data_IF_795893200319
#
_entry.id   IF_795893200319
#
_cell.length_a   1.000
_cell.length_b   1.000
_cell.length_c   1.000
_cell.angle_alpha   90.00
_cell.angle_beta   90.00
_cell.angle_gamma   90.00
#
_symmetry.space_group_name_H-M   'P 1'
#
loop_
_entity.id
_entity.type
_entity.pdbx_description
1 polymer ?
#
# COMPACT_ATOMS: atom_id res chain seq x y z
N UNK A 1 -15.08 14.86 2.12
CA UNK A 1 -15.30 14.64 0.83
C UNK A 1 -14.38 13.48 0.12
N UNK A 2 -14.87 12.48 -0.77
CA UNK A 2 -14.23 11.62 -1.15
C UNK A 2 -13.55 12.11 -2.50
N UNK A 3 -12.54 11.71 -2.97
CA UNK A 3 -11.12 12.07 -3.96
C UNK A 3 -12.01 10.56 -5.13
N UNK A 4 -11.48 10.99 -6.28
CA UNK A 4 -12.13 10.08 -7.37
C UNK A 4 -11.04 8.78 -7.32
N UNK A 5 -11.49 7.66 -7.26
CA UNK A 5 -10.77 6.26 -6.70
C UNK A 5 -10.33 5.82 -8.17
N UNK A 6 -9.30 5.55 -8.57
CA UNK A 6 -8.94 5.40 -10.20
C UNK A 6 -7.26 4.32 -9.84
N UNK A 7 -7.48 3.16 -9.99
CA UNK A 7 -5.99 2.75 -9.75
C UNK A 7 -5.76 2.93 -11.17
N UNK A 8 -6.34 2.97 -12.51
CA UNK A 8 -6.25 2.83 -13.73
C UNK A 8 -5.89 4.22 -14.52
N UNK A 9 -5.74 4.94 -14.08
CA UNK A 9 -5.59 6.88 -14.37
C UNK A 9 -4.38 6.92 -15.03
N UNK A 10 -4.69 8.02 -16.01
CA UNK A 10 -3.19 8.43 -16.45
C UNK A 10 -2.31 9.24 -15.42
N UNK A 11 -0.88 9.14 -15.49
CA UNK A 11 0.26 9.31 -14.70
C UNK A 11 0.51 10.12 -15.42
N UNK A 12 0.91 11.87 -14.63
CA UNK A 12 1.85 12.48 -15.77
C UNK A 12 3.19 12.55 -15.60
N UNK A 13 4.11 12.74 -16.98
CA UNK A 13 5.38 12.51 -17.09
C UNK A 13 5.95 13.58 -17.03
N UNK A 14 7.15 14.45 -16.41
CA UNK A 14 8.24 15.59 -16.60
C UNK A 14 9.80 14.89 -16.78
N UNK A 15 9.75 15.51 -18.08
CA UNK A 15 11.20 15.23 -18.29
C UNK A 15 12.50 16.47 -17.56
N UNK A 16 13.00 16.18 -16.91
CA UNK A 16 14.16 17.11 -16.41
C UNK A 16 15.53 18.02 -17.22
N UNK A 17 15.26 17.16 -18.14
CA UNK A 17 16.05 18.06 -19.22
C UNK A 17 15.63 18.80 -20.52
N UNK A 18 15.06 18.87 -21.08
CA UNK A 18 14.00 19.01 -21.70
C UNK A 18 12.42 20.00 -21.52
N UNK A 19 12.06 19.55 -20.13
CA UNK A 19 10.64 19.93 -20.00
C UNK A 19 9.43 19.72 -20.48
N UNK A 20 9.83 18.36 -21.06
CA UNK A 20 8.26 17.69 -22.22
C UNK A 20 7.20 17.21 -21.16
N UNK A 21 6.08 17.40 -20.92
CA UNK A 21 4.84 16.87 -20.25
C UNK A 21 4.21 15.78 -21.20
N UNK A 22 3.65 14.56 -20.76
CA UNK A 22 3.00 13.95 -21.16
C UNK A 22 2.70 12.94 -20.14
N UNK A 23 1.39 12.69 -20.68
CA UNK A 23 0.40 11.51 -19.49
C UNK A 23 0.87 10.09 -20.54
N UNK A 24 0.76 9.63 -19.32
CA UNK A 24 0.96 8.08 -19.93
C UNK A 24 0.11 6.96 -18.93
N UNK A 25 0.05 5.40 -19.78
CA UNK A 25 -0.81 4.50 -18.54
C UNK A 25 1.14 3.95 -17.75
N UNK A 26 0.37 3.11 -16.72
CA UNK A 26 1.08 2.23 -15.74
C UNK A 26 1.70 1.72 -16.44
N UNK A 27 1.69 0.72 -17.57
CA UNK A 27 2.39 -0.12 -18.73
C UNK A 27 3.81 0.79 -19.44
N UNK A 28 3.54 2.06 -20.05
CA UNK A 28 4.47 2.83 -20.26
C UNK A 28 5.05 3.01 -19.30
N UNK A 29 4.85 2.71 -18.22
CA UNK A 29 5.68 3.31 -16.66
C UNK A 29 6.65 1.91 -16.24
N UNK A 30 6.23 1.08 -16.35
CA UNK A 30 6.71 -0.40 -16.31
C UNK A 30 7.71 -0.45 -17.37
N UNK A 31 7.02 -0.20 -18.51
CA UNK A 31 8.26 -0.74 -19.79
C UNK A 31 9.16 0.73 -19.79
N UNK A 32 9.21 1.75 -19.17
CA UNK A 32 10.08 3.12 -19.05
C UNK A 32 10.92 2.83 -18.33
N UNK A 33 10.56 1.89 -16.87
CA UNK A 33 11.30 1.41 -15.58
C UNK A 33 12.85 0.19 -15.91
N UNK A 34 12.19 -0.72 -16.88
CA UNK A 34 12.32 -1.38 -18.00
C UNK A 34 13.57 -1.11 -19.12
N UNK A 35 13.84 0.19 -19.05
CA UNK A 35 14.60 1.45 -20.57
C UNK A 35 14.38 0.59 -21.39
N UNK A 36 12.70 0.08 -22.20
CA UNK A 36 12.12 -0.18 -23.61
C UNK A 36 11.67 1.53 -23.55
N UNK A 37 11.46 2.42 -22.82
CA UNK A 37 10.64 4.41 -23.30
C UNK A 37 11.57 5.04 -23.22
N UNK A 38 11.46 5.73 -24.49
CA UNK A 38 12.38 6.81 -24.03
C UNK A 38 11.80 8.49 -23.62
N UNK A 39 12.05 9.67 -23.60
CA UNK A 39 11.42 10.97 -23.36
C UNK A 39 10.96 10.97 -24.76
N UNK A 40 9.76 11.31 -25.21
CA UNK A 40 9.23 11.95 -26.43
C UNK A 40 9.70 13.20 -27.09
N UNK A 41 10.40 14.16 -26.09
CA UNK A 41 10.96 15.54 -26.47
C UNK A 41 12.39 15.17 -26.83
N UNK A 42 13.20 14.36 -25.84
CA UNK A 42 14.64 14.92 -26.34
C UNK A 42 15.46 12.96 -26.37
N UNK A 43 14.83 12.03 -26.49
CA UNK A 43 15.12 10.73 -26.47
C UNK A 43 16.04 10.16 -25.63
N UNK A 44 15.49 10.97 -23.92
CA UNK A 44 16.45 10.23 -22.46
C UNK A 44 15.59 9.40 -22.51
N UNK A 45 16.83 8.40 -21.49
CA UNK A 45 16.40 6.95 -21.19
C UNK A 45 16.18 7.13 -19.60
N UNK A 46 15.56 5.83 -18.87
CA UNK A 46 15.74 6.05 -17.39
C UNK A 46 16.68 6.23 -16.76
N UNK A 47 17.77 5.95 -17.44
CA UNK A 47 19.39 5.63 -16.08
C UNK A 47 19.50 7.01 -16.02
N UNK A 48 19.24 8.12 -16.56
CA UNK A 48 19.82 9.63 -16.59
C UNK A 48 19.54 9.96 -15.10
N UNK A 49 20.21 10.99 -14.46
CA UNK A 49 19.49 11.60 -13.84
C UNK A 49 18.36 12.84 -14.04
N UNK A 50 18.76 13.35 -14.92
CA UNK A 50 17.60 13.94 -15.04
C UNK A 50 16.61 13.87 -16.07
N UNK A 51 16.66 12.53 -16.23
CA UNK A 51 15.31 11.59 -16.32
C UNK A 51 13.60 11.93 -16.34
N UNK A 52 12.70 11.62 -17.26
CA UNK A 52 11.66 11.33 -17.21
C UNK A 52 11.41 10.99 -16.10
N UNK A 53 10.67 11.17 -14.97
CA UNK A 53 9.85 10.82 -14.12
C UNK A 53 8.45 11.56 -13.98
N UNK A 54 7.84 10.24 -13.20
CA UNK A 54 6.35 10.58 -12.64
C UNK A 54 6.08 11.96 -11.89
N UNK A 55 5.68 13.05 -12.41
CA UNK A 55 5.11 14.55 -11.55
C UNK A 55 3.85 14.60 -10.90
N UNK A 56 3.27 14.94 -10.14
CA UNK A 56 1.83 15.67 -9.99
C UNK A 56 1.46 16.19 -10.86
N UNK A 57 -0.05 15.87 -11.17
CA UNK A 57 -0.72 16.72 -12.29
C UNK A 57 -0.84 17.78 -11.57
N UNK A 58 -0.85 18.85 -12.36
CA UNK A 58 -1.51 20.27 -12.07
C UNK A 58 -2.92 20.38 -11.75
N UNK A 59 -3.77 19.06 -12.34
CA UNK A 59 -5.07 19.19 -12.30
C UNK A 59 -5.42 18.49 -10.71
N UNK A 60 -4.38 18.32 -9.78
CA UNK A 60 -4.80 17.28 -8.58
C UNK A 60 -5.13 18.27 -7.75
N UNK A 61 -6.46 18.84 -7.51
CA UNK A 61 -7.41 19.11 -6.17
C UNK A 61 -6.47 19.20 -4.89
N UNK A 62 -5.71 18.28 -4.45
CA UNK A 62 -4.95 17.85 -3.16
C UNK A 62 -3.71 19.78 -3.21
N UNK A 63 -3.59 19.87 -4.41
CA UNK A 63 -2.55 21.10 -4.94
C UNK A 63 -3.02 22.11 -4.12
N UNK A 64 -4.31 22.61 -3.76
CA UNK A 64 -5.43 23.41 -3.07
C UNK A 64 -5.07 23.12 -1.39
N UNK A 65 -4.36 24.57 -0.92
CA UNK A 65 -4.46 24.05 0.11
C UNK A 65 -5.47 23.96 1.31
N UNK A 66 -6.48 24.46 0.92
CA UNK A 66 -7.72 25.18 1.36
C UNK A 66 -8.34 23.98 1.54
N UNK A 67 -8.32 22.89 0.50
CA UNK A 67 -9.11 21.77 0.16
C UNK A 67 -8.51 20.34 0.67
N UNK A 68 -7.04 20.37 1.58
CA UNK A 68 -6.59 19.76 2.23
C UNK A 68 -7.52 18.06 2.89
N UNK A 69 -7.62 19.69 4.11
CA UNK A 69 -8.65 19.02 5.37
C UNK A 69 -10.14 18.65 5.31
N UNK A 70 -10.32 19.11 4.11
CA UNK A 70 -11.93 18.57 3.12
C UNK A 70 -12.03 17.40 2.61
N UNK A 71 -11.01 16.81 2.17
CA UNK A 71 -11.03 15.30 1.77
C UNK A 71 -10.76 14.46 2.78
N UNK A 72 -11.23 13.06 2.11
CA UNK A 72 -11.10 11.56 2.71
C UNK A 72 -9.66 11.21 2.51
N UNK A 73 -8.60 11.13 3.58
CA UNK A 73 -7.62 10.60 3.34
C UNK A 73 -7.19 8.76 3.97
N UNK A 74 -6.83 8.23 3.37
CA UNK A 74 -6.31 6.60 3.64
C UNK A 74 -5.49 6.08 4.20
N UNK A 75 -5.60 5.44 4.95
CA UNK A 75 -4.20 4.39 5.75
C UNK A 75 -4.68 3.15 5.93
N UNK A 76 -3.75 2.38 5.55
CA UNK A 76 -4.03 0.87 6.08
C UNK A 76 -3.28 0.36 7.65
N UNK A 77 -3.28 -0.26 8.33
CA UNK A 77 -2.22 -0.90 9.40
C UNK A 77 -3.38 -2.14 9.93
N UNK A 78 -1.96 -3.04 10.09
CA UNK A 78 -2.69 -3.84 11.34
C UNK A 78 -2.38 -3.80 12.66
N UNK A 79 -2.70 -2.33 12.74
CA UNK A 79 -2.77 -1.98 14.56
C UNK A 79 -4.17 -1.51 14.38
N UNK A 80 -5.14 -2.53 15.34
CA UNK A 80 -6.91 -2.11 15.01
C UNK A 80 -7.09 -0.71 15.79
N UNK A 81 -6.37 -0.20 16.69
CA UNK A 81 -6.29 1.26 17.54
C UNK A 81 -5.54 2.31 16.38
N UNK A 82 -5.05 2.18 15.41
CA UNK A 82 -4.52 3.44 14.55
C UNK A 82 -5.63 4.48 14.77
N UNK A 83 -4.84 5.93 15.08
CA UNK A 83 -3.48 6.79 15.64
C UNK A 83 -3.54 6.64 16.81
N UNK A 84 -3.38 5.55 17.74
CA UNK A 84 -3.14 5.65 19.17
C UNK A 84 -2.26 6.57 19.26
N UNK A 85 -2.48 7.24 20.60
CA UNK A 85 -1.29 7.98 21.26
C UNK A 85 -0.35 6.93 21.78
N UNK A 86 -0.82 6.39 22.81
CA UNK A 86 -0.28 5.45 23.76
C UNK A 86 0.18 3.94 23.44
N UNK A 87 0.73 4.07 21.64
CA UNK A 87 1.23 2.85 21.76
C UNK A 87 2.87 3.15 21.91
N UNK A 88 3.56 1.94 22.81
CA UNK A 88 4.59 1.40 23.12
C UNK A 88 5.32 0.69 21.87
N UNK A 89 6.04 1.25 21.05
CA UNK A 89 7.36 0.62 19.87
C UNK A 89 7.65 -0.42 20.70
N UNK A 90 8.14 -0.91 22.47
CA UNK A 90 8.82 -1.53 22.39
C UNK A 90 8.52 -3.42 22.92
N UNK A 91 7.21 -2.84 22.74
CA UNK A 91 6.53 -4.12 23.80
C UNK A 91 6.48 -5.02 23.04
N UNK A 92 6.85 -4.83 21.74
CA UNK A 92 7.14 -6.20 20.78
C UNK A 92 8.46 -6.78 20.61
N UNK A 93 9.17 -6.14 22.05
CA UNK A 93 11.07 -6.54 21.45
C UNK A 93 11.02 -7.40 22.96
N UNK A 94 11.43 -8.71 21.87
CA UNK A 94 12.39 -9.72 23.26
C UNK A 94 13.17 -8.80 24.19
N UNK A 95 13.49 -9.76 25.37
CA UNK A 95 14.71 -9.14 26.28
C UNK A 95 16.01 -9.69 25.38
N UNK A 96 15.79 -10.49 23.92
CA UNK A 96 17.42 -10.82 23.72
C UNK A 96 17.17 -9.57 22.76
N UNK A 97 16.74 -9.35 21.80
CA UNK A 97 16.29 -7.88 20.80
C UNK A 97 16.40 -7.01 21.27
N UNK A 98 16.52 -6.35 22.68
CA UNK A 98 16.71 -5.36 23.41
C UNK A 98 18.15 -5.12 24.29
N UNK A 99 18.86 -6.51 24.25
CA UNK A 99 19.91 -6.28 24.70
C UNK A 99 21.06 -6.39 23.62
N UNK A 100 20.62 -7.08 21.78
CA UNK A 100 21.26 -6.94 20.52
C UNK A 100 20.87 -5.56 20.41
N UNK A 101 19.93 -4.39 20.13
CA UNK A 101 19.87 -3.71 20.26
C UNK A 101 20.71 -2.67 21.06
N UNK A 102 21.65 -3.08 22.34
CA UNK A 102 22.31 -2.26 22.94
C UNK A 102 21.90 -1.75 24.11
N UNK A 103 20.63 -1.90 24.33
CA UNK A 103 20.05 -2.29 26.21
C UNK A 103 19.05 -1.08 26.03
N UNK A 104 18.67 -0.79 27.33
CA UNK A 104 17.41 0.10 27.70
C UNK A 104 17.63 1.46 26.93
N UNK A 105 18.84 1.76 27.44
CA UNK A 105 19.24 3.46 26.78
C UNK A 105 19.21 3.32 25.25
N UNK A 106 19.33 2.48 24.64
CA UNK A 106 18.95 2.75 22.90
C UNK A 106 17.78 2.37 22.77
N UNK A 107 17.26 1.21 23.50
CA UNK A 107 15.52 1.26 23.00
C UNK A 107 15.09 2.34 23.50
N UNK A 108 14.78 2.97 24.33
CA UNK A 108 14.19 4.15 24.70
C UNK A 108 14.40 5.43 23.87
N UNK A 109 15.89 5.73 23.21
CA UNK A 109 15.78 6.38 22.50
C UNK A 109 15.34 5.58 20.88
N UNK A 110 14.98 4.78 20.53
CA UNK A 110 14.72 4.28 18.99
C UNK A 110 13.37 3.85 19.61
N UNK A 111 12.37 3.65 20.72
CA UNK A 111 10.86 4.48 21.16
C UNK A 111 10.52 5.59 21.29
N UNK A 112 11.31 6.99 21.58
CA UNK A 112 11.67 8.51 21.12
C UNK A 112 11.13 8.71 19.54
N UNK A 113 12.53 7.52 18.71
CA UNK A 113 12.57 8.30 17.38
C UNK A 113 11.10 7.38 16.75
N UNK A 114 11.13 6.68 17.14
CA UNK A 114 9.05 5.61 16.50
C UNK A 114 8.52 6.87 16.77
N UNK A 115 8.04 7.19 17.96
CA UNK A 115 6.96 8.64 18.53
C UNK A 115 7.52 9.71 17.78
N UNK A 116 8.37 10.12 17.05
CA UNK A 116 8.43 11.05 16.42
C UNK A 116 8.33 11.22 15.05
N UNK A 117 7.77 9.81 14.40
CA UNK A 117 8.07 9.68 13.20
C UNK A 117 6.34 10.48 12.72
N UNK A 118 6.39 11.35 11.24
CA UNK A 118 5.15 11.93 11.05
C UNK A 118 4.07 10.34 10.44
N UNK A 119 3.12 10.40 10.70
CA UNK A 119 1.76 9.63 10.19
C UNK A 119 1.81 10.04 8.48
N UNK A 120 2.01 8.66 7.95
CA UNK A 120 1.89 9.10 6.29
C UNK A 120 0.43 8.20 6.07
N UNK A 121 -0.70 9.40 5.34
CA UNK A 121 -1.77 9.02 4.69
C UNK A 121 -1.99 9.52 3.32
N UNK A 122 -2.76 8.96 2.67
CA UNK A 122 -2.85 9.05 1.21
C UNK A 122 -4.07 9.04 0.42
N UNK A 123 -4.29 8.73 -1.02
CA UNK A 123 -5.85 8.48 -1.49
C UNK A 123 -5.72 6.99 -1.35
N UNK A 124 -6.93 6.79 -1.70
CA UNK A 124 -7.51 5.17 -1.69
C UNK A 124 -6.93 4.05 -1.91
N UNK A 125 -6.11 4.17 -3.33
CA UNK A 125 -5.27 3.82 -3.80
C UNK A 125 -3.66 3.10 -3.14
N UNK A 126 -3.36 4.78 -2.84
CA UNK A 126 -2.10 4.54 -2.12
C UNK A 126 -2.32 3.31 -0.47
N UNK A 127 -2.97 3.69 -0.05
CA UNK A 127 -3.63 3.01 0.92
C UNK A 127 -3.35 1.16 0.56
N UNK A 128 -3.86 1.04 -0.63
CA UNK A 128 -4.69 -0.37 -0.92
C UNK A 128 -2.95 -0.80 -1.11
N UNK A 129 -2.51 0.33 -2.38
CA UNK A 129 -1.00 -0.32 -2.28
C UNK A 129 0.28 -0.61 -1.49
N UNK A 130 -0.33 0.30 -0.20
CA UNK A 130 0.85 0.27 0.73
C UNK A 130 0.38 -1.35 1.70
N UNK A 131 -1.02 -1.81 1.73
CA UNK A 131 -1.34 -2.89 2.75
C UNK A 131 -0.30 -3.91 1.61
N UNK A 132 -0.46 -4.14 -0.19
CA UNK A 132 -0.37 -4.95 -0.91
C UNK A 132 1.38 -5.25 -0.44
N UNK A 133 1.80 -3.94 -0.98
CA UNK A 133 3.49 -3.92 -0.70
C UNK A 133 3.81 -4.58 0.98
N UNK A 134 3.31 -4.06 2.06
CA UNK A 134 3.34 -4.61 3.49
C UNK A 134 3.51 -6.26 3.45
N UNK A 135 2.23 -6.89 3.13
CA UNK A 135 1.66 -8.23 2.57
C UNK A 135 2.84 -9.05 2.14
N UNK A 136 3.65 -8.41 1.04
CA UNK A 136 4.72 -9.14 0.22
C UNK A 136 5.85 -8.93 0.82
N UNK A 137 7.06 -7.67 1.70
CA UNK A 137 7.98 -7.46 1.88
C UNK A 137 8.04 -7.48 3.51
N UNK A 138 6.63 -7.70 4.10
CA UNK A 138 6.87 -7.36 5.55
C UNK A 138 6.12 -8.15 6.45
N UNK A 139 6.60 -9.26 5.96
CA UNK A 139 5.72 -11.01 6.61
C UNK A 139 4.22 -10.63 7.21
N UNK A 140 3.55 -9.34 6.66
CA UNK A 140 2.36 -9.57 7.18
C UNK A 140 0.83 -10.17 6.51
N UNK A 141 1.45 -11.72 6.24
CA UNK A 141 0.49 -12.18 4.91
C UNK A 141 -0.56 -12.80 5.77
N UNK A 142 -0.57 -12.76 7.16
CA UNK A 142 -1.46 -13.08 8.21
C UNK A 142 -2.03 -12.25 9.11
N UNK A 143 -1.96 -11.24 9.29
CA UNK A 143 -2.19 -9.97 9.82
C UNK A 143 -3.54 -9.71 9.07
N UNK A 144 -4.17 -8.96 10.18
CA UNK A 144 -5.91 -8.44 9.92
C UNK A 144 -5.03 -7.14 9.58
N UNK A 145 -5.56 -6.88 8.58
CA UNK A 145 -5.25 -5.42 8.12
C UNK A 145 -6.66 -4.21 8.15
N UNK A 146 -6.50 -3.24 8.72
CA UNK A 146 -7.62 -2.32 8.50
C UNK A 146 -7.47 -1.31 8.12
N UNK A 147 -8.25 -0.86 7.15
CA UNK A 147 -8.74 0.23 6.38
C UNK A 147 -9.37 1.94 7.11
N UNK A 148 -8.50 2.31 7.31
CA UNK A 148 -8.54 4.04 7.84
C UNK A 148 -9.04 4.48 7.05
N UNK A 149 -10.30 5.51 6.98
CA UNK A 149 -10.67 6.92 6.25
C UNK A 149 -10.44 7.73 7.45
N UNK A 150 -9.11 8.95 7.33
CA UNK A 150 -9.37 10.14 7.71
C UNK A 150 -9.60 11.06 7.44
N UNK A 151 -9.83 11.85 8.59
CA UNK A 151 -10.64 13.55 8.53
C UNK A 151 -9.42 14.04 9.34
N UNK A 152 -8.76 15.19 8.67
CA UNK A 152 -7.83 16.03 9.65
C UNK A 152 -8.62 17.21 9.84
N UNK A 153 -8.08 18.05 10.83
CA UNK A 153 -9.14 19.41 11.29
C UNK A 153 -8.91 20.43 10.55
N UNK A 154 -10.13 20.73 10.16
CA UNK A 154 -10.55 22.16 9.46
C UNK A 154 -9.34 23.16 9.77
N UNK A 155 -8.84 23.70 10.94
CA UNK A 155 -7.44 24.32 11.51
C UNK A 155 -6.17 24.08 11.18
N UNK A 156 -6.05 22.39 10.85
CA UNK A 156 -4.94 22.56 10.03
C UNK A 156 -3.88 23.06 9.52
N UNK A 157 -2.98 23.87 9.41
CA UNK A 157 -1.79 24.66 8.42
C UNK A 157 -1.07 23.74 7.65
N UNK A 158 -1.16 23.95 6.42
CA UNK A 158 -0.87 23.22 5.20
C UNK A 158 0.84 23.96 4.42
N UNK A 159 1.61 23.42 4.41
CA UNK A 159 2.93 23.84 4.19
C UNK A 159 2.88 23.78 2.49
N UNK A 160 3.20 25.32 2.03
CA UNK A 160 3.25 25.54 0.77
C UNK A 160 4.25 24.52 -0.20
N UNK A 161 3.46 24.11 -1.32
CA UNK A 161 3.97 23.23 -2.04
C UNK A 161 3.75 22.29 -1.46
N UNK A 162 4.77 21.39 -2.15
CA UNK A 162 4.61 19.69 -1.92
C UNK A 162 6.36 19.27 -2.03
N UNK A 163 6.58 17.97 -1.45
CA UNK A 163 7.63 17.27 -1.56
C UNK A 163 8.00 16.16 -2.64
N UNK A 164 9.31 16.16 -2.70
CA UNK A 164 9.45 14.73 -3.77
C UNK A 164 9.98 13.75 -2.21
N UNK A 165 9.44 12.96 -2.29
CA UNK A 165 9.09 11.56 -1.55
C UNK A 165 10.08 11.52 -0.54
N UNK A 166 9.49 11.96 0.72
CA UNK A 166 10.46 12.57 1.63
C UNK A 166 11.26 11.21 2.52
N UNK A 167 10.17 10.37 2.57
CA UNK A 167 10.58 8.92 2.96
C UNK A 167 11.97 8.68 2.94
N UNK A 168 12.97 8.01 4.00
CA UNK A 168 14.01 7.22 3.52
C UNK A 168 13.72 6.06 2.59
N UNK A 169 14.66 5.15 2.53
CA UNK A 169 14.54 3.68 2.14
C UNK A 169 13.44 2.96 2.55
N UNK A 170 13.08 2.80 3.80
CA UNK A 170 12.22 2.00 4.95
C UNK A 170 10.49 2.93 4.89
N UNK A 171 10.50 4.34 3.77
CA UNK A 171 9.26 5.08 3.98
C UNK A 171 9.25 6.08 5.25
N UNK A 172 10.56 6.22 6.18
CA UNK A 172 9.73 6.48 7.29
C UNK A 172 10.46 8.37 6.96
N UNK A 173 9.88 8.63 7.84
CA UNK A 173 10.30 10.42 7.98
C UNK A 173 9.63 11.02 9.19
N UNK A 174 11.13 11.52 9.53
CA UNK A 174 10.18 12.12 10.91
C UNK A 174 9.47 13.36 10.87
N UNK A 175 8.97 14.07 11.99
CA UNK A 175 7.40 14.85 11.51
C UNK A 175 8.41 15.95 11.67
N UNK A 176 9.38 16.96 12.39
CA UNK A 176 10.30 17.94 12.31
C UNK A 176 10.90 18.19 11.41
N UNK A 177 11.35 16.96 10.58
CA UNK A 177 11.95 17.17 9.59
C UNK A 177 11.34 17.62 7.90
N UNK A 178 10.01 17.24 8.59
CA UNK A 178 9.26 17.91 7.19
C UNK A 178 8.04 18.85 7.55
N UNK A 179 7.87 18.94 8.67
CA UNK A 179 6.80 19.86 9.51
C UNK A 179 7.58 20.57 9.95
N UNK A 180 8.02 22.13 9.44
CA UNK A 180 8.42 23.26 10.32
C UNK A 180 7.51 23.54 11.43
N UNK A 181 7.81 24.23 12.74
CA UNK A 181 6.83 24.96 13.72
C UNK A 181 6.09 25.98 13.21
N UNK A 182 4.60 25.07 13.62
CA UNK A 182 3.54 26.15 12.73
C UNK A 182 3.07 25.47 11.90
N UNK A 183 3.32 24.40 11.04
CA UNK A 183 3.11 23.23 9.80
C UNK A 183 2.57 22.33 10.38
N UNK A 184 1.29 21.79 10.25
CA UNK A 184 0.64 20.66 11.12
C UNK A 184 0.87 19.81 9.95
N UNK A 185 0.56 19.62 8.11
CA UNK A 185 0.64 18.59 7.23
C UNK A 185 1.47 19.19 6.68
N UNK A 186 2.18 18.31 5.37
CA UNK A 186 2.94 18.26 4.82
C UNK A 186 2.47 17.72 3.17
N UNK A 187 2.29 17.93 2.38
CA UNK A 187 1.99 17.16 0.85
C UNK A 187 3.52 16.20 0.48
N UNK A 188 3.40 15.35 -0.46
CA UNK A 188 4.40 14.99 -1.43
C UNK A 188 3.93 13.75 -2.22
N UNK A 189 4.71 14.22 -3.21
CA UNK A 189 4.51 13.25 -4.15
C UNK A 189 4.91 11.75 -4.26
N UNK A 190 4.13 10.64 -4.22
CA UNK A 190 4.20 9.92 -3.54
C UNK A 190 4.76 8.79 -5.16
N UNK A 191 5.89 8.24 -5.14
CA UNK A 191 6.19 7.29 -6.33
C UNK A 191 5.91 6.06 -6.15
N UNK A 192 6.03 4.80 -4.64
CA UNK A 192 5.91 4.11 -4.62
C UNK A 192 4.79 3.05 -4.17
N UNK A 193 3.61 3.61 -3.52
CA UNK A 193 2.11 3.02 -3.52
C UNK A 193 1.40 3.96 -4.45
N UNK A 194 1.53 4.88 -4.87
CA UNK A 194 1.04 5.37 -6.32
C UNK A 194 1.42 6.93 -7.10
N UNK A 195 2.49 6.51 -7.36
CA UNK A 195 3.15 7.36 -8.69
C UNK A 195 2.19 8.39 -8.97
N UNK A 196 2.25 9.43 -8.61
CA UNK A 196 2.25 10.79 -9.70
C UNK A 196 0.69 10.80 -8.15
N UNK A 197 -0.16 10.52 -7.45
CA UNK A 197 -0.22 11.06 -6.16
C UNK A 197 0.39 11.79 -5.36
N UNK A 198 -0.67 12.43 -4.78
CA UNK A 198 -0.49 13.44 -3.41
C UNK A 198 -0.71 12.25 -2.49
N UNK A 199 0.13 11.99 -1.67
CA UNK A 199 -0.19 12.09 0.03
C UNK A 199 0.24 12.74 0.75
N UNK A 200 0.18 12.59 2.67
CA UNK A 200 0.17 13.70 2.99
C UNK A 200 1.03 12.93 4.35
N UNK A 201 2.38 13.83 4.89
CA UNK A 201 2.93 13.11 5.96
C UNK A 201 2.42 14.40 7.25
N UNK A 202 1.87 13.64 8.61
CA UNK A 202 1.47 14.75 9.30
C UNK A 202 1.80 14.01 10.82
N UNK A 203 1.26 15.04 11.84
CA UNK A 203 1.41 14.62 13.18
C UNK A 203 -0.10 14.14 13.75
N UNK A 204 0.05 13.48 14.54
CA UNK A 204 -1.23 12.27 15.39
C UNK A 204 -2.47 13.82 15.01
N UNK A 205 -1.92 14.82 16.24
CA UNK A 205 -2.43 15.98 16.55
C UNK A 205 -3.30 16.62 14.95
N UNK A 206 -2.73 16.46 14.28
CA UNK A 206 -4.22 16.91 12.72
C UNK A 206 -4.69 16.07 12.20
N UNK A 207 -5.23 15.33 13.07
CA UNK A 207 -6.37 14.40 12.42
C UNK A 207 -7.23 14.71 13.43
N UNK A 208 -8.37 14.95 13.11
CA UNK A 208 -9.73 14.78 13.77
C UNK A 208 -10.70 13.50 14.08
N UNK A 209 -10.87 12.69 13.08
CA UNK A 209 -11.80 11.68 13.27
C UNK A 209 -10.98 10.51 12.02
N UNK A 210 -11.40 9.15 12.80
CA UNK A 210 -10.70 8.14 11.71
C UNK A 210 -12.17 7.30 12.34
N UNK A 211 -12.82 6.29 10.54
CA UNK A 211 -13.63 5.34 10.40
C UNK A 211 -12.25 4.55 10.02
N UNK A 212 -13.00 2.89 10.26
CA UNK A 212 -12.24 1.81 10.60
C UNK A 212 -12.94 0.64 10.20
N UNK A 213 -12.40 -0.06 9.30
CA UNK A 213 -13.00 -1.45 8.95
C UNK A 213 -11.82 -2.07 9.20
N UNK A 214 -12.46 -3.45 8.82
CA UNK A 214 -11.50 -4.63 8.85
C UNK A 214 -11.72 -5.05 7.57
N UNK A 215 -10.17 -5.16 6.78
CA UNK A 215 -10.46 -5.42 5.14
C UNK A 215 -9.53 -6.50 4.82
N UNK A 216 -9.70 -7.91 3.96
CA UNK A 216 -10.83 -7.20 2.93
C UNK A 216 -12.27 -7.58 3.91
N UNK A 217 -13.28 -7.10 3.18
CA UNK A 217 -14.39 -7.33 3.97
C UNK A 217 -15.09 -8.94 4.14
N UNK A 218 -16.03 -9.61 5.38
CA UNK A 218 -16.62 -10.37 5.91
C UNK A 218 -17.43 -10.76 4.70
N UNK A 219 -17.21 -11.24 3.88
CA UNK A 219 -18.69 -11.28 2.54
C UNK A 219 -18.48 -9.94 1.51
N UNK A 220 -18.29 -10.42 0.07
CA UNK A 220 -20.02 -11.57 -0.20
C UNK A 220 -19.66 -12.74 -1.21
N UNK A 221 -20.10 -13.98 -1.34
CA UNK A 221 -19.63 -15.25 -1.46
C UNK A 221 -20.40 -15.01 -3.07
N UNK A 222 -20.64 -13.48 -3.61
CA UNK A 222 -21.08 -13.82 -4.81
C UNK A 222 -20.88 -14.15 -6.04
N UNK A 223 -19.53 -13.72 -6.35
CA UNK A 223 -18.33 -13.65 -7.48
C UNK A 223 -18.04 -15.37 -7.93
N UNK A 224 -18.89 -15.83 -9.09
CA UNK A 224 -19.23 -16.75 -9.51
C UNK A 224 -17.49 -17.52 -9.68
N UNK A 225 -16.41 -16.65 -9.86
CA UNK A 225 -14.80 -17.02 -9.69
C UNK A 225 -14.34 -17.72 -8.34
N UNK A 226 -15.06 -17.43 -7.05
CA UNK A 226 -14.35 -17.69 -5.83
C UNK A 226 -15.39 -19.36 -5.80
N UNK A 227 -16.15 -19.64 -6.23
CA UNK A 227 -17.09 -20.94 -6.07
C UNK A 227 -15.90 -21.81 -6.76
N UNK A 228 -15.73 -21.26 -8.63
CA UNK A 228 -14.92 -22.28 -9.27
C UNK A 228 -13.38 -22.31 -8.78
N UNK A 229 -12.99 -21.64 -8.27
CA UNK A 229 -11.99 -21.55 -7.59
C UNK A 229 -11.47 -22.45 -6.81
N UNK A 230 -12.54 -22.58 -5.51
CA UNK A 230 -12.63 -24.01 -4.46
C UNK A 230 -12.83 -25.05 -5.02
N UNK A 231 -13.66 -25.45 -5.72
CA UNK A 231 -14.25 -26.74 -6.65
C UNK A 231 -13.03 -26.98 -7.46
N UNK A 232 -12.08 -26.22 -8.43
CA UNK A 232 -10.81 -26.78 -8.58
C UNK A 232 -9.74 -27.11 -7.97
N UNK A 233 -9.67 -26.44 -6.81
CA UNK A 233 -8.47 -26.94 -5.69
C UNK A 233 -8.81 -28.18 -4.98
N UNK A 234 -10.47 -28.61 -4.41
CA UNK A 234 -11.43 -29.63 -3.91
C UNK A 234 -10.89 -30.68 -4.82
N UNK A 235 -10.68 -30.91 -6.34
CA UNK A 235 -10.84 -31.78 -7.25
C UNK A 235 -9.49 -32.34 -7.30
N UNK A 236 -8.51 -31.29 -7.04
CA UNK A 236 -6.96 -31.73 -7.30
C UNK A 236 -6.91 -31.98 -5.81
N UNK A 237 -5.73 -32.85 -5.73
CA UNK A 237 -5.15 -33.50 -4.65
C UNK A 237 -3.67 -32.95 -4.33
N UNK A 238 -4.24 -32.93 -2.62
CA UNK A 238 -3.01 -31.46 -1.64
C UNK A 238 -2.18 -32.58 -1.97
N UNK A 239 -1.57 -33.97 -2.14
CA UNK A 239 -0.59 -34.39 -1.46
C UNK A 239 0.60 -34.21 -3.01
N UNK A 240 1.79 -34.13 -2.39
CA UNK A 240 3.08 -33.29 -3.16
C UNK A 240 3.84 -34.70 -3.66
N UNK A 241 4.20 -34.60 -4.82
CA UNK A 241 4.26 -35.14 -5.71
C UNK A 241 5.90 -35.92 -4.65
N UNK A 242 6.20 -37.15 -4.69
CA UNK A 242 7.36 -37.55 -4.23
C UNK A 242 9.01 -37.29 -4.90
N UNK A 243 9.90 -37.04 -4.44
CA UNK A 243 10.86 -36.45 -5.19
C UNK A 243 11.37 -37.55 -5.13
N UNK A 244 11.09 -37.83 -6.75
CA UNK A 244 12.14 -39.70 -7.19
C UNK A 244 13.50 -38.98 -7.83
N UNK A 245 14.53 -39.16 -6.70
CA UNK A 245 16.00 -38.95 -7.11
C UNK A 245 16.77 -37.70 -6.49
N UNK A 246 17.25 -38.18 -6.13
CA UNK A 246 18.91 -36.99 -5.49
C UNK A 246 18.53 -36.23 -4.32
N UNK A 247 19.87 -35.98 -3.79
CA UNK A 247 19.22 -35.39 -2.60
C UNK A 247 19.55 -33.60 -3.05
N UNK A 248 18.66 -33.05 -4.12
CA UNK A 248 18.69 -31.89 -3.87
C UNK A 248 18.36 -31.14 -3.00
N UNK A 249 18.90 -29.82 -2.16
CA UNK A 249 18.59 -28.75 -1.10
C UNK A 249 17.31 -29.22 -0.60
N UNK A 250 16.84 -29.36 0.61
CA UNK A 250 15.63 -28.86 1.53
C UNK A 250 14.70 -27.91 1.06
N UNK A 251 14.06 -28.47 -0.09
CA UNK A 251 12.71 -27.71 -0.36
C UNK A 251 11.87 -29.19 -1.09
N UNK A 252 10.65 -29.23 -0.53
CA UNK A 252 9.39 -30.31 -1.26
C UNK A 252 8.93 -29.53 -2.10
N UNK A 253 8.84 -30.43 -3.26
CA UNK A 253 7.83 -29.93 -4.44
C UNK A 253 6.60 -29.42 -4.13
N UNK A 254 6.06 -28.05 -4.83
CA UNK A 254 4.91 -27.94 -3.98
C UNK A 254 3.31 -29.04 -4.60
N UNK A 255 2.69 -29.61 -3.96
CA UNK A 255 1.75 -30.10 -4.43
C UNK A 255 0.43 -29.21 -5.67
N UNK A 256 0.19 -30.42 -6.55
CA UNK A 256 -0.54 -29.65 -7.81
C UNK A 256 -1.68 -28.92 -7.11
N UNK A 257 -2.09 -28.92 -6.47
CA UNK A 257 -3.03 -27.95 -5.50
C UNK A 257 -2.22 -26.23 -5.25
N UNK A 258 -1.38 -26.54 -4.65
CA UNK A 258 -0.90 -25.30 -4.33
C UNK A 258 0.09 -24.79 -5.77
N UNK A 259 0.12 -25.37 -7.10
CA UNK A 259 -0.20 -24.89 -8.15
C UNK A 259 -0.34 -24.44 -8.76
N UNK A 260 -1.74 -25.15 -8.74
CA UNK A 260 -3.11 -24.80 -9.54
C UNK A 260 -3.54 -23.11 -8.49
N UNK A 261 -3.51 -23.13 -7.28
CA UNK A 261 -3.91 -21.97 -6.55
C UNK A 261 -2.88 -20.73 -6.17
N UNK A 262 -1.84 -21.10 -7.33
CA UNK A 262 -0.83 -20.12 -7.62
C UNK A 262 -1.04 -19.09 -9.02
N UNK A 263 -2.05 -20.29 -9.76
CA UNK A 263 -2.43 -20.32 -11.35
C UNK A 263 -3.41 -19.02 -11.31
N UNK A 264 -4.40 -19.64 -10.31
CA UNK A 264 -5.55 -19.27 -10.18
C UNK A 264 -5.36 -17.66 -9.41
N UNK A 265 -4.43 -17.47 -8.42
CA UNK A 265 -4.23 -16.39 -8.17
C UNK A 265 -3.76 -15.35 -9.20
N UNK A 266 -2.62 -15.50 -9.94
CA UNK A 266 -1.78 -14.99 -11.16
C UNK A 266 -2.89 -14.67 -12.16
N UNK A 267 -4.04 -15.55 -12.58
CA UNK A 267 -5.28 -15.08 -13.01
C UNK A 267 -5.52 -13.50 -12.79
N UNK A 268 -5.70 -13.54 -11.55
CA UNK A 268 -6.52 -12.46 -10.95
C UNK A 268 -5.61 -11.45 -11.34
N UNK A 269 -4.24 -11.64 -10.62
CA UNK A 269 -3.26 -10.46 -11.20
C UNK A 269 -3.41 -9.94 -12.21
N UNK A 270 -3.37 -10.42 -13.72
CA UNK A 270 -2.76 -10.19 -14.68
C UNK A 270 -4.08 -9.24 -15.05
N UNK A 271 -5.41 -8.92 -14.49
CA UNK A 271 -6.48 -8.01 -14.45
C UNK A 271 -6.41 -7.12 -13.65
N UNK A 272 -5.49 -6.19 -13.38
CA UNK A 272 -5.03 -5.32 -12.06
C UNK A 272 -4.36 -4.67 -12.86
N UNK A 273 -3.43 -3.49 -12.55
CA UNK A 273 -2.73 -2.70 -13.17
C UNK A 273 -1.27 -3.33 -13.09
N UNK A 274 -0.08 -3.14 -13.65
CA UNK A 274 1.23 -3.84 -13.87
C UNK A 274 1.68 -3.69 -12.38
N UNK A 275 2.03 -2.31 -12.24
CA UNK A 275 2.29 -2.10 -10.82
C UNK A 275 1.76 -2.62 -9.66
N UNK A 276 0.69 -3.59 -9.59
CA UNK A 276 0.02 -4.08 -8.36
C UNK A 276 -0.05 -5.71 -8.86
N UNK A 277 0.57 -5.95 -10.07
CA UNK A 277 0.08 -7.37 -10.78
C UNK A 277 0.88 -8.66 -9.33
N UNK A 278 2.16 -8.34 -9.14
CA UNK A 278 3.32 -8.48 -8.49
C UNK A 278 3.08 -8.67 -7.18
N UNK A 279 2.49 -7.53 -6.22
CA UNK A 279 2.61 -7.85 -4.78
C UNK A 279 0.84 -8.18 -4.62
N UNK A 280 0.12 -8.36 -5.41
CA UNK A 280 -1.46 -8.92 -5.67
C UNK A 280 -1.01 -10.55 -5.87
N UNK A 281 -0.38 -10.76 -6.50
CA UNK A 281 -0.16 -12.29 -6.47
C UNK A 281 0.43 -12.88 -5.49
N UNK A 282 1.87 -12.21 -4.75
CA UNK A 282 1.90 -12.81 -3.70
C UNK A 282 0.99 -12.83 -2.50
N UNK A 283 0.06 -11.97 -2.54
CA UNK A 283 -0.84 -11.42 -1.46
C UNK A 283 -1.80 -12.71 -2.00
N UNK A 284 -2.17 -12.63 -2.92
CA UNK A 284 -2.88 -14.34 -3.66
C UNK A 284 -2.54 -15.68 -3.43
N UNK A 285 -1.03 -15.75 -3.01
CA UNK A 285 -0.47 -17.05 -3.16
C UNK A 285 -1.28 -18.22 -1.83
N UNK A 286 -1.06 -18.94 -2.93
CA UNK A 286 -2.09 -19.93 -1.95
C UNK A 286 -0.81 -20.83 -1.25
N UNK A 287 -1.06 -21.12 -0.06
CA UNK A 287 0.04 -21.87 0.61
C UNK A 287 -0.62 -23.24 0.89
N UNK A 288 0.61 -24.51 0.64
CA UNK A 288 -0.18 -25.78 1.44
C UNK A 288 -0.41 -26.06 2.59
N UNK A 289 -1.80 -26.92 2.92
CA UNK A 289 -2.39 -27.26 3.65
C UNK A 289 -3.66 -25.43 4.25
N UNK A 290 -3.55 -24.59 2.98
CA UNK A 290 -4.51 -23.52 3.15
C UNK A 290 -5.88 -24.49 2.95
N UNK A 291 -6.70 -23.53 3.91
CA UNK A 291 -8.30 -24.06 3.50
C UNK A 291 -8.71 -23.05 2.59
N UNK A 292 -9.16 -24.05 1.13
CA UNK A 292 -9.55 -23.31 -0.53
C UNK A 292 -10.70 -21.97 -0.01
N UNK A 293 -11.50 -22.45 0.78
CA UNK A 293 -12.32 -21.42 1.02
C UNK A 293 -12.41 -20.63 1.56
N UNK A 294 -11.25 -20.25 2.79
CA UNK A 294 -10.93 -19.43 3.39
C UNK A 294 -9.94 -18.34 2.45
N UNK A 295 -9.28 -19.34 1.80
CA UNK A 295 -8.31 -18.47 0.90
C UNK A 295 -8.83 -17.99 -0.69
N UNK A 296 -10.03 -18.31 -1.14
CA UNK A 296 -10.30 -17.83 -2.35
C UNK A 296 -11.10 -16.57 -1.94
N UNK A 297 -11.50 -16.47 -0.79
CA UNK A 297 -12.42 -15.68 0.05
C UNK A 297 -11.71 -14.34 0.01
N UNK A 298 -10.69 -14.77 0.72
CA UNK A 298 -9.19 -13.22 1.42
C UNK A 298 -8.65 -13.08 -0.09
N UNK A 299 -8.29 -14.00 -0.97
CA UNK A 299 -8.19 -13.50 -2.57
C UNK A 299 -9.15 -12.46 -3.46
N UNK A 300 -10.22 -13.13 -3.00
CA UNK A 300 -11.25 -12.39 -4.13
C UNK A 300 -11.87 -10.83 -3.46
N UNK A 301 -11.94 -10.93 -2.03
CA UNK A 301 -11.78 -9.27 -1.11
C UNK A 301 -10.74 -8.69 -1.61
N UNK A 302 -9.32 -9.23 -1.07
CA UNK A 302 -8.64 -8.12 -2.01
C UNK A 302 -8.18 -7.59 -2.82
N UNK A 303 -8.81 -8.41 -4.36
CA UNK A 303 -8.86 -7.82 -5.70
C UNK A 303 -10.17 -7.06 -5.37
N UNK A 304 -11.36 -7.13 -5.20
CA UNK A 304 -13.09 -6.29 -4.74
C UNK A 304 -12.19 -4.94 -3.87
N UNK A 305 -11.21 -5.12 -3.13
CA UNK A 305 -10.53 -3.61 -3.08
C UNK A 305 -10.21 -2.44 -3.94
N UNK A 306 -9.29 -3.17 -5.55
CA UNK A 306 -9.08 -2.38 -6.66
C UNK A 306 -10.54 -2.46 -7.29
N UNK A 307 -11.09 -3.68 -7.85
CA UNK A 307 -11.88 -3.65 -8.90
C UNK A 307 -13.26 -2.52 -8.83
N UNK A 308 -13.80 -3.01 -7.45
CA UNK A 308 -14.93 -2.13 -6.96
C UNK A 308 -15.31 -2.28 -5.52
N UNK A 309 -14.30 -0.27 -5.15
CA UNK A 309 -13.84 -0.30 -3.70
C UNK A 309 -15.39 0.24 -3.48
N UNK A 310 -16.66 0.25 -3.86
CA UNK A 310 -18.27 0.73 -3.50
C UNK A 310 -18.43 0.02 -2.51
N UNK A 311 -18.43 -1.23 -2.32
CA UNK A 311 -18.69 -1.75 -0.88
C UNK A 311 -17.93 -1.35 0.49
N UNK A 312 -16.61 -1.52 -0.64
CA UNK A 312 -15.72 -0.72 1.09
C UNK A 312 -16.21 0.49 1.59
N UNK A 313 -16.03 1.40 0.84
CA UNK A 313 -16.49 2.81 0.98
C UNK A 313 -17.98 2.65 1.79
N UNK A 314 -18.92 1.92 1.06
CA UNK A 314 -20.52 1.93 2.04
C UNK A 314 -19.93 1.26 3.54
N UNK A 315 -19.46 -0.19 3.46
CA UNK A 315 -19.02 -0.16 4.91
C UNK A 315 -18.39 0.89 5.79
N UNK A 316 -17.73 2.00 5.07
CA UNK A 316 -17.00 3.05 5.99
C UNK A 316 -18.17 3.98 6.49
N UNK A 317 -19.16 4.32 5.65
CA UNK A 317 -20.40 5.30 6.12
C UNK A 317 -20.85 4.87 6.73
N UNK A 318 -20.85 3.44 6.75
CA UNK A 318 -21.63 2.98 8.17
C UNK A 318 -20.96 2.63 9.74
N UNK A 319 -19.44 3.45 9.72
CA UNK A 319 -18.80 3.25 10.65
C UNK A 319 -18.92 5.12 11.29
N UNK A 320 -19.14 5.22 12.65
CA UNK A 320 -19.37 6.29 13.39
C UNK A 320 -18.08 6.88 13.34
N UNK A 321 -17.53 7.79 13.28
CA UNK A 321 -15.88 8.84 12.81
C UNK A 321 -15.62 8.52 14.76
N UNK A 322 -14.68 8.15 15.22
CA UNK A 322 -13.47 8.13 16.66
C UNK A 322 -12.73 9.23 16.03
N UNK A 323 -13.50 10.07 17.68
CA UNK A 323 -12.20 11.03 17.46
C UNK A 323 -10.94 11.29 17.92
N UNK A 324 -10.04 11.89 17.93
CA UNK A 324 -8.49 11.42 18.12
C UNK A 324 -7.89 12.64 19.17
#
# INVERSE_FOLDING_TARGET
MERRIDFWRERQMLCGRCDHWWRVDLDWIDRWEQTEETCPGCGMTCEHEESPRVTVGPDDPALDDDRVAQFSWYHTSTQADWPTRDFDPAAVLTPETRRMMGGEQRVSAWVAHQRAKALQVGGYEAAVHNMLRRIRDQADQRSQFYLYRVRLKSSVVVREGWLVNPGNFVGDVLLDEVCPPGVDVVRYLNYHEDPGGLSLALGRDAIASVQRIAVPLPGTWDGGWGRDAVAALEDVSGTAVPATGKPARRMRPPSARAVLGRELGASLAGRLPVNLQDQFASAAAFVEGEDPGRWARRTRGLFDLIDDPTPVLAALDQQDPQEI
#
